data_IF_301257361700
#
_entry.id   IF_301257361700
#
_cell.length_a   1.000
_cell.length_b   1.000
_cell.length_c   1.000
_cell.angle_alpha   90.00
_cell.angle_beta   90.00
_cell.angle_gamma   90.00
#
_symmetry.space_group_name_H-M   'P 1'
#
loop_
_entity.id
_entity.type
_entity.pdbx_description
1 polymer ?
#
# COMPACT_ATOMS: atom_id res chain seq x y z
N UNK A 1 -7.20 -8.97 6.92
CA UNK A 1 -7.78 -9.71 6.31
C UNK A 1 -9.53 -9.54 6.34
N UNK A 2 -10.04 -8.80 5.32
CA UNK A 2 -11.28 -8.46 5.71
C UNK A 2 -12.51 -9.33 5.32
N UNK A 3 -11.88 -10.71 4.77
CA UNK A 3 -13.28 -11.26 4.55
C UNK A 3 -13.04 -12.83 5.91
N UNK A 4 -12.17 -12.20 6.84
CA UNK A 4 -12.08 -12.98 7.99
C UNK A 4 -12.33 -12.44 9.12
N UNK A 5 -12.87 -11.14 9.05
CA UNK A 5 -12.92 -9.99 10.10
C UNK A 5 -14.38 -10.18 10.43
N UNK A 6 -14.30 -10.57 11.64
CA UNK A 6 -15.71 -10.36 12.60
C UNK A 6 -16.39 -8.89 12.27
N UNK A 7 -17.80 -8.78 11.79
CA UNK A 7 -17.97 -7.48 12.09
C UNK A 7 -18.24 -6.79 13.84
N UNK A 8 -18.64 -7.66 14.26
CA UNK A 8 -18.33 -6.99 15.67
C UNK A 8 -17.41 -6.72 16.29
N UNK A 9 -16.08 -6.84 15.67
CA UNK A 9 -14.91 -6.69 15.79
C UNK A 9 -14.81 -5.31 15.40
N UNK A 10 -16.02 -4.38 14.57
CA UNK A 10 -14.95 -3.37 13.89
C UNK A 10 -15.89 -1.91 15.06
N UNK A 11 -16.71 -2.59 15.96
CA UNK A 11 -17.40 -1.73 16.81
C UNK A 11 -16.29 -0.73 17.54
N UNK A 12 -16.55 0.26 17.35
CA UNK A 12 -15.84 1.38 17.93
C UNK A 12 -14.24 1.77 17.78
N UNK A 13 -14.13 1.38 16.07
CA UNK A 13 -13.65 1.73 15.06
C UNK A 13 -13.87 2.32 14.43
N UNK A 14 -12.53 3.12 13.56
CA UNK A 14 -12.93 3.93 12.63
C UNK A 14 -12.28 3.00 11.10
N UNK A 15 -12.85 2.37 10.37
CA UNK A 15 -12.90 2.00 9.36
C UNK A 15 -12.69 2.38 7.96
N UNK A 16 -11.95 2.67 7.26
CA UNK A 16 -11.44 3.42 5.82
C UNK A 16 -11.13 2.02 4.66
N UNK A 17 -11.76 2.34 3.71
CA UNK A 17 -11.49 1.43 2.39
C UNK A 17 -10.80 2.42 1.50
N UNK A 18 -10.61 1.55 0.06
CA UNK A 18 -9.36 2.95 -0.90
C UNK A 18 -10.35 3.54 -1.33
N UNK A 19 -11.66 3.36 -1.87
CA UNK A 19 -12.66 4.45 -2.11
C UNK A 19 -12.64 5.88 -1.58
N UNK A 20 -12.25 5.62 0.30
CA UNK A 20 -12.37 7.27 1.14
C UNK A 20 -10.95 7.19 1.06
N UNK A 21 -9.88 7.05 0.35
CA UNK A 21 -8.62 7.79 0.40
C UNK A 21 -8.50 8.12 -1.44
N UNK A 22 -9.03 8.70 -1.83
CA UNK A 22 -8.95 9.18 -3.55
C UNK A 22 -7.53 9.86 -3.69
N UNK A 23 -7.31 10.57 -3.00
CA UNK A 23 -6.12 11.52 -2.82
C UNK A 23 -4.57 10.81 -2.97
N UNK A 24 -5.04 10.07 -1.76
CA UNK A 24 -3.63 9.95 -1.43
C UNK A 24 -3.71 8.11 -2.03
N UNK A 25 -4.53 7.74 -2.64
CA UNK A 25 -4.18 6.67 -3.68
C UNK A 25 -3.99 7.39 -4.80
N UNK A 26 -4.30 8.35 -5.24
CA UNK A 26 -4.06 8.44 -6.98
C UNK A 26 -2.22 8.72 -6.97
N UNK A 27 -2.24 9.74 -5.39
CA UNK A 27 -0.59 10.03 -5.36
C UNK A 27 0.06 8.48 -5.78
N UNK A 28 -0.06 7.91 -4.88
CA UNK A 28 0.52 6.48 -4.67
C UNK A 28 0.62 5.71 -5.69
N UNK A 29 -0.66 5.59 -6.28
CA UNK A 29 -0.97 4.96 -8.01
C UNK A 29 0.26 5.54 -9.15
N UNK A 30 0.38 7.03 -9.14
CA UNK A 30 1.41 7.53 -9.27
C UNK A 30 2.93 7.04 -9.63
N UNK A 31 3.08 6.98 -8.25
CA UNK A 31 4.19 6.74 -7.83
C UNK A 31 4.68 5.65 -8.51
N UNK A 32 4.05 4.13 -8.25
CA UNK A 32 3.60 3.13 -8.35
C UNK A 32 4.39 2.89 -9.84
N UNK A 33 3.08 3.38 -11.08
CA UNK A 33 3.40 3.52 -12.11
C UNK A 33 4.47 4.25 -12.73
N UNK A 34 5.16 4.88 -12.24
CA UNK A 34 6.64 5.51 -12.51
C UNK A 34 7.68 4.52 -12.66
N UNK A 35 7.37 3.80 -11.41
CA UNK A 35 8.29 2.64 -11.59
C UNK A 35 7.96 1.38 -12.23
N UNK A 36 7.23 1.12 -12.96
CA UNK A 36 6.85 -0.09 -13.64
C UNK A 36 6.09 -1.27 -12.39
N UNK A 37 5.76 -0.76 -11.49
CA UNK A 37 5.19 -1.65 -10.82
C UNK A 37 3.78 -1.71 -10.49
N UNK A 38 2.89 -1.25 -11.38
CA UNK A 38 1.80 -1.65 -11.61
C UNK A 38 1.47 -2.99 -13.34
N UNK A 39 0.91 -4.13 -12.57
CA UNK A 39 1.15 -5.03 -14.25
C UNK A 39 -0.22 -5.30 -14.16
N UNK A 40 -0.29 -6.61 -13.86
CA UNK A 40 -1.74 -6.95 -14.00
C UNK A 40 -2.82 -6.29 -12.96
N UNK A 41 -2.56 -5.53 -11.92
CA UNK A 41 -3.28 -5.08 -10.93
C UNK A 41 -3.88 -5.38 -9.66
N UNK A 42 -3.82 -6.49 -9.58
CA UNK A 42 -4.27 -7.80 -8.86
C UNK A 42 -4.55 -7.80 -7.11
N UNK A 43 -2.47 -7.30 -7.55
CA UNK A 43 -2.27 -7.13 -5.60
C UNK A 43 -2.14 -5.41 -5.42
N UNK A 44 -2.55 -4.75 -6.46
CA UNK A 44 -2.46 -3.40 -6.71
C UNK A 44 -3.00 -2.68 -5.18
N UNK A 45 -4.34 -3.00 -5.45
CA UNK A 45 -5.63 -2.37 -4.15
C UNK A 45 -5.09 -2.96 -2.48
N UNK A 46 -4.64 -4.10 -2.37
CA UNK A 46 -4.19 -4.07 -1.35
C UNK A 46 -2.83 -3.41 -0.14
N UNK A 47 -1.85 -3.99 -1.66
CA UNK A 47 -0.67 -3.39 -1.59
C UNK A 47 -0.54 -1.50 -1.29
N UNK A 48 -1.53 -0.94 -1.77
CA UNK A 48 -2.06 0.61 -1.93
C UNK A 48 -2.33 0.52 -0.15
N UNK A 49 -3.59 -0.04 0.37
CA UNK A 49 -3.98 -0.15 1.65
C UNK A 49 -2.72 -0.20 2.79
N UNK A 50 -1.87 -0.89 2.16
CA UNK A 50 -0.48 -0.77 3.24
C UNK A 50 0.50 -0.11 2.99
N UNK A 51 1.07 0.47 2.20
CA UNK A 51 1.56 1.10 1.82
C UNK A 51 0.79 3.10 3.00
N UNK A 52 -0.50 2.96 2.70
CA UNK A 52 -0.56 4.44 3.11
C UNK A 52 -0.69 4.12 4.57
N UNK A 53 -1.14 2.92 5.02
CA UNK A 53 -1.22 2.38 6.57
C UNK A 53 0.22 2.69 6.87
N UNK A 54 1.12 2.49 6.65
CA UNK A 54 2.55 2.38 6.90
C UNK A 54 2.97 3.89 6.67
N UNK A 55 2.42 5.00 5.69
CA UNK A 55 3.02 6.29 5.78
C UNK A 55 2.13 7.02 6.81
N UNK A 56 1.23 6.54 7.15
CA UNK A 56 0.55 6.86 8.66
C UNK A 56 1.18 6.75 9.36
N UNK A 57 1.79 5.81 9.69
CA UNK A 57 2.13 5.20 11.28
C UNK A 57 3.67 5.40 11.04
N UNK A 58 4.37 5.66 10.53
CA UNK A 58 5.97 5.76 10.04
C UNK A 58 6.48 6.10 8.35
N UNK A 59 6.31 8.10 8.55
CA UNK A 59 6.23 8.12 6.86
C UNK A 59 8.27 8.36 6.74
N UNK A 60 8.75 7.75 7.29
CA UNK A 60 10.35 7.98 7.62
C UNK A 60 10.48 6.51 7.73
N UNK A 61 9.95 5.05 6.78
CA UNK A 61 10.32 3.84 6.74
C UNK A 61 11.31 3.74 5.91
N UNK A 62 12.60 2.80 6.58
CA UNK A 62 13.79 2.66 5.63
C UNK A 62 12.81 1.54 4.86
N UNK A 63 14.21 0.86 3.30
CA UNK A 63 13.53 0.00 2.76
C UNK A 63 13.25 -1.46 3.28
N UNK A 64 14.01 -1.70 4.43
CA UNK A 64 14.00 -2.89 4.84
C UNK A 64 12.46 -2.97 6.10
N UNK A 65 12.12 -2.04 6.85
CA UNK A 65 10.77 -1.69 6.96
C UNK A 65 9.95 -1.48 6.44
N UNK A 66 9.86 -0.94 4.74
CA UNK A 66 9.05 -1.31 3.79
C UNK A 66 8.81 -2.81 3.51
N UNK A 67 9.71 -3.21 3.22
CA UNK A 67 9.82 -4.46 3.03
C UNK A 67 9.01 -5.79 3.85
N UNK A 68 9.28 -5.70 4.91
CA UNK A 68 8.69 -6.06 6.43
C UNK A 68 7.01 -5.50 6.31
N UNK A 69 6.90 -4.12 6.43
CA UNK A 69 5.55 -4.08 6.03
C UNK A 69 4.55 -4.97 5.06
N UNK A 70 5.34 -4.66 4.17
CA UNK A 70 4.20 -5.12 3.02
C UNK A 70 4.20 -6.79 2.48
N UNK A 71 5.26 -7.50 3.53
CA UNK A 71 5.19 -8.76 2.87
C UNK A 71 4.07 -10.15 2.92
N UNK A 72 2.68 -9.42 3.91
CA UNK A 72 2.01 -10.21 3.37
C UNK A 72 0.95 -10.13 1.84
N UNK A 73 1.53 -9.06 1.10
CA UNK A 73 1.00 -8.61 0.02
C UNK A 73 1.82 -9.31 -0.94
N UNK A 74 1.15 -10.11 -1.45
CA UNK A 74 1.44 -11.42 -2.53
C UNK A 74 1.29 -10.45 -3.89
N UNK A 75 2.30 -10.67 -4.69
CA UNK A 75 2.54 -10.32 -6.28
C UNK A 75 3.09 -11.56 -7.30
N UNK A 76 2.91 -11.93 -8.03
CA UNK A 76 3.01 -13.04 -9.18
C UNK A 76 3.74 -12.26 -10.15
N UNK A 77 3.63 -10.64 -10.28
CA UNK A 77 4.19 -10.05 -11.83
C UNK A 77 5.51 -9.31 -11.50
N UNK A 78 5.51 -8.44 -10.63
CA UNK A 78 6.66 -7.92 -10.38
C UNK A 78 8.01 -7.92 -10.14
N UNK A 79 8.20 -8.94 -9.25
CA UNK A 79 8.98 -9.39 -8.15
C UNK A 79 9.58 -8.48 -7.14
N UNK A 80 8.43 -7.73 -6.61
CA UNK A 80 8.61 -6.77 -5.74
C UNK A 80 9.50 -5.56 -5.69
N UNK A 81 10.44 -5.21 -5.98
CA UNK A 81 11.45 -4.35 -6.28
C UNK A 81 11.02 -2.97 -7.02
N UNK A 82 10.20 -2.82 -8.11
CA UNK A 82 9.68 -1.82 -8.54
C UNK A 82 8.31 -1.41 -7.17
N UNK A 83 8.03 -1.88 -6.74
CA UNK A 83 6.63 -1.77 -5.68
C UNK A 83 7.70 -1.07 -4.34
N UNK A 84 8.69 -2.02 -4.03
CA UNK A 84 9.52 -1.07 -3.54
C UNK A 84 9.86 0.51 -3.61
N UNK A 85 10.10 0.52 -4.93
CA UNK A 85 10.48 1.98 -5.25
C UNK A 85 9.63 2.85 -5.16
N UNK A 86 8.15 2.01 -5.82
CA UNK A 86 7.22 2.97 -5.77
C UNK A 86 6.80 3.84 -4.75
N UNK A 87 7.04 2.74 -3.42
CA UNK A 87 6.30 2.57 -2.27
C UNK A 87 7.35 4.20 -1.50
N UNK A 88 8.66 3.75 -1.69
CA UNK A 88 9.75 4.74 -1.09
C UNK A 88 9.36 6.37 -1.58
N UNK A 89 9.20 6.45 -3.07
CA UNK A 89 8.96 7.19 -3.24
C UNK A 89 7.51 7.99 -2.81
N UNK A 90 6.54 7.72 -2.54
CA UNK A 90 5.32 7.75 -2.36
C UNK A 90 5.63 7.93 -0.62
N UNK A 91 6.26 7.50 0.29
CA UNK A 91 6.64 8.10 1.50
C UNK A 91 7.89 9.25 1.69
N UNK A 92 8.42 9.66 0.91
CA UNK A 92 9.11 10.73 0.60
C UNK A 92 8.41 12.12 -0.39
N UNK A 93 7.17 11.74 -0.09
CA UNK A 93 6.06 12.81 -0.77
C UNK A 93 5.90 12.63 -1.98
N UNK A 94 6.03 11.80 -3.20
CA UNK A 94 5.68 11.26 -3.86
C UNK A 94 6.77 11.98 -5.02
N UNK A 95 6.52 12.36 -6.30
CA UNK A 95 6.80 12.62 -7.40
C UNK A 95 7.15 13.90 -7.67
#
# INVERSE_FOLDING_TARGET
>A
LSCAYPTFRASGHTITTLEGLEAEASLLADCLASEGADQCGFCTTGMMMSAIALKRRNPNASDDEIREYLIGNLCRCTGYESQLRGVRKYLQGGL
#
